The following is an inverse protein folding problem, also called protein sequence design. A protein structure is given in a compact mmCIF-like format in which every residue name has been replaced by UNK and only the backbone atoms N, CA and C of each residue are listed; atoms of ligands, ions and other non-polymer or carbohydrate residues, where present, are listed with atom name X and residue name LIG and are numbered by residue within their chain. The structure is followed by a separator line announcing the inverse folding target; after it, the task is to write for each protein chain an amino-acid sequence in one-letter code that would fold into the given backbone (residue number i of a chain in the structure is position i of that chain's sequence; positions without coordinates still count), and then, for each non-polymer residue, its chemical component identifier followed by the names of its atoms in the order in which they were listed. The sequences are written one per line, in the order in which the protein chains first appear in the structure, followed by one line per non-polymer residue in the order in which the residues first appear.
data_IF_400733238956
#
_entry.id   IF_400733238956
#
_cell.length_a   1.000
_cell.length_b   1.000
_cell.length_c   1.000
_cell.angle_alpha   90.00
_cell.angle_beta   90.00
_cell.angle_gamma   90.00
#
_symmetry.space_group_name_H-M   'P 1'
#
loop_
_entity.id
_entity.type
_entity.pdbx_description
1 polymer ?
#
# COMPACT_ATOMS: atom_id res chain seq x y z
N UNK A 1 30.03 62.92 49.39
CA UNK A 1 31.00 63.28 48.00
C UNK A 1 29.80 62.19 47.21
N UNK A 2 28.80 62.10 46.84
CA UNK A 2 28.41 62.82 45.21
C UNK A 2 28.20 61.24 44.73
N UNK A 3 26.91 60.51 44.72
CA UNK A 3 26.33 60.88 42.86
C UNK A 3 27.40 59.88 42.01
N UNK A 4 26.50 58.73 41.40
CA UNK A 4 24.96 58.97 40.74
C UNK A 4 24.77 57.32 40.50
N UNK A 5 23.85 56.72 40.50
CA UNK A 5 23.31 55.17 40.44
C UNK A 5 22.77 55.53 38.58
N UNK A 6 22.97 54.32 37.97
CA UNK A 6 22.61 54.61 36.64
C UNK A 6 21.69 52.88 36.25
N UNK A 7 20.67 53.32 36.76
CA UNK A 7 19.36 52.09 36.48
C UNK A 7 19.61 51.36 35.44
N UNK A 8 19.65 50.36 34.80
CA UNK A 8 19.86 49.37 33.76
C UNK A 8 18.52 49.05 33.35
N UNK A 9 17.50 49.62 32.24
CA UNK A 9 16.82 49.10 31.64
C UNK A 9 16.58 47.34 31.48
N UNK A 10 16.15 46.52 31.33
CA UNK A 10 16.22 45.22 31.04
C UNK A 10 14.94 45.40 29.66
N UNK A 11 15.85 45.57 28.41
CA UNK A 11 14.52 44.79 27.58
C UNK A 11 14.25 43.65 27.70
N UNK A 12 12.79 42.83 27.99
CA UNK A 12 12.71 41.82 27.63
C UNK A 12 12.22 41.81 26.82
N UNK A 13 13.30 41.16 25.91
CA UNK A 13 12.84 40.65 24.14
C UNK A 13 12.38 39.27 24.53
N UNK A 14 10.91 38.62 24.26
CA UNK A 14 10.65 37.54 24.41
C UNK A 14 10.93 36.48 23.21
N UNK A 15 11.81 36.12 22.81
CA UNK A 15 11.72 35.54 21.82
C UNK A 15 10.48 34.31 21.50
N UNK A 16 9.60 34.13 20.62
CA UNK A 16 8.81 33.18 20.53
C UNK A 16 9.22 32.07 19.74
N UNK A 17 9.50 30.86 20.63
CA UNK A 17 10.47 29.60 20.35
C UNK A 17 8.57 29.15 19.38
N UNK A 18 9.16 29.58 18.01
CA UNK A 18 8.45 28.71 17.37
C UNK A 18 9.16 27.48 17.40
N UNK A 19 7.93 26.42 17.62
CA UNK A 19 8.62 24.90 17.63
C UNK A 19 8.46 24.65 16.67
N UNK A 20 9.19 23.92 15.52
CA UNK A 20 9.70 23.42 14.91
C UNK A 20 8.69 21.91 14.87
N UNK A 21 7.40 22.12 14.28
CA UNK A 21 7.04 20.36 14.07
C UNK A 21 7.99 19.61 13.68
N UNK A 22 8.60 18.91 14.66
CA UNK A 22 9.08 17.62 14.34
C UNK A 22 8.21 16.73 13.95
N UNK A 23 8.57 16.37 12.67
CA UNK A 23 7.94 15.22 12.04
C UNK A 23 8.43 13.56 13.05
N UNK A 24 7.50 12.93 13.98
CA UNK A 24 7.68 11.98 14.44
C UNK A 24 8.52 10.87 13.25
N UNK A 25 10.00 11.35 13.77
CA UNK A 25 10.45 10.20 12.54
C UNK A 25 10.64 8.97 13.93
N UNK A 26 9.93 7.84 13.34
CA UNK A 26 9.66 6.61 14.08
C UNK A 26 11.03 6.37 14.99
N UNK A 27 11.28 5.86 16.16
CA UNK A 27 12.11 4.89 17.28
C UNK A 27 12.96 4.48 16.25
N UNK A 28 14.21 5.19 16.07
CA UNK A 28 15.29 3.87 15.25
C UNK A 28 15.26 2.40 15.84
N UNK A 29 14.83 2.83 17.34
CA UNK A 29 14.24 1.62 17.67
C UNK A 29 13.42 0.79 18.01
N UNK A 30 12.56 0.46 17.76
CA UNK A 30 11.14 0.38 17.49
C UNK A 30 11.33 -0.96 16.84
N UNK A 31 9.95 -1.70 16.58
CA UNK A 31 10.33 -3.13 15.92
C UNK A 31 9.84 -2.44 14.11
N UNK A 32 10.05 -3.11 13.45
CA UNK A 32 9.72 -2.74 12.01
C UNK A 32 8.25 -3.33 12.09
N UNK A 33 7.84 -3.76 12.26
CA UNK A 33 6.54 -4.56 12.21
C UNK A 33 6.11 -4.31 13.76
N UNK A 34 4.77 -3.46 14.28
CA UNK A 34 4.54 -2.86 15.00
C UNK A 34 3.30 -3.54 15.62
N UNK A 35 2.69 -3.39 16.84
CA UNK A 35 1.36 -4.44 17.61
C UNK A 35 0.79 -4.57 16.37
N UNK A 36 -0.04 -4.18 15.22
CA UNK A 36 -0.94 -4.24 14.38
C UNK A 36 -0.80 -5.26 13.48
N UNK A 37 0.56 -5.64 13.05
CA UNK A 37 1.08 -6.43 12.14
C UNK A 37 1.65 -7.84 12.47
N UNK A 38 1.92 -8.36 11.89
CA UNK A 38 2.41 -10.05 12.26
C UNK A 38 3.24 -10.96 11.11
N UNK A 39 4.36 -10.88 11.17
CA UNK A 39 4.97 -11.22 9.64
C UNK A 39 4.56 -12.51 9.40
N UNK A 40 4.84 -12.85 8.09
CA UNK A 40 3.92 -14.31 7.69
C UNK A 40 4.98 -15.65 8.33
N UNK A 41 5.90 -15.51 8.25
CA UNK A 41 6.93 -16.44 8.90
C UNK A 41 6.22 -16.80 10.37
N UNK A 42 6.05 -15.99 11.21
CA UNK A 42 5.00 -16.15 12.46
C UNK A 42 3.88 -16.53 12.59
N UNK A 43 3.10 -16.22 12.03
CA UNK A 43 1.47 -16.40 11.38
C UNK A 43 1.39 -17.48 10.25
N UNK A 44 1.86 -18.80 10.59
CA UNK A 44 1.54 -19.43 8.64
C UNK A 44 0.82 -20.20 8.97
N UNK A 45 -0.39 -20.47 10.28
CA UNK A 45 -1.27 -21.96 10.58
C UNK A 45 -2.30 -21.91 8.82
N UNK A 46 -3.02 -20.44 8.76
CA UNK A 46 -4.17 -20.42 7.93
C UNK A 46 -3.53 -20.96 6.24
N UNK A 47 -2.33 -20.37 6.21
CA UNK A 47 -1.63 -20.97 5.01
C UNK A 47 -1.66 -22.26 4.23
N UNK A 48 -0.78 -23.16 6.01
CA UNK A 48 -0.60 -24.40 6.10
C UNK A 48 -2.41 -25.26 6.21
N UNK A 49 -3.16 -24.56 6.64
CA UNK A 49 -4.24 -25.20 6.91
C UNK A 49 -5.53 -25.28 6.12
N UNK A 50 -5.48 -23.97 5.22
CA UNK A 50 -6.72 -23.56 4.39
C UNK A 50 -6.36 -23.61 3.06
N UNK A 51 -7.32 -23.57 1.89
CA UNK A 51 -6.58 -23.35 0.42
C UNK A 51 -5.70 -22.13 0.26
N UNK A 52 -6.30 -21.15 0.86
CA UNK A 52 -5.34 -19.67 0.63
C UNK A 52 -4.93 -19.39 -0.91
N UNK A 53 -6.37 -19.30 -1.79
CA UNK A 53 -5.73 -19.75 -3.47
C UNK A 53 -5.30 -18.28 -3.58
N UNK A 54 -5.42 -17.05 -3.04
CA UNK A 54 -5.01 -15.58 -3.58
C UNK A 54 -3.48 -15.87 -3.01
N UNK A 55 -3.03 -16.33 -2.06
CA UNK A 55 -1.83 -16.60 -1.69
C UNK A 55 -1.06 -17.43 -2.53
N UNK A 56 -1.72 -18.53 -3.25
CA UNK A 56 -1.05 -19.34 -4.11
C UNK A 56 -0.76 -18.77 -5.28
N UNK A 57 -1.78 -17.88 -6.01
CA UNK A 57 -1.63 -17.60 -7.00
C UNK A 57 -0.79 -16.06 -7.46
N UNK A 58 -0.81 -15.30 -6.53
CA UNK A 58 0.38 -14.29 -6.87
C UNK A 58 1.18 -14.13 -5.68
N UNK A 59 1.71 -14.71 -4.70
CA UNK A 59 2.99 -14.82 -4.41
C UNK A 59 4.28 -15.06 -5.07
N UNK A 60 3.88 -16.08 -5.98
CA UNK A 60 5.28 -16.23 -6.35
C UNK A 60 5.55 -15.24 -7.42
N UNK A 61 4.33 -14.24 -7.57
CA UNK A 61 5.02 -13.19 -9.07
C UNK A 61 4.96 -11.79 -8.43
N UNK A 62 5.24 -11.46 -6.68
CA UNK A 62 5.23 -10.68 -6.06
C UNK A 62 6.95 -10.39 -6.16
N UNK A 63 7.61 -8.88 -6.47
CA UNK A 63 8.50 -9.08 -6.56
C UNK A 63 8.98 -7.73 -6.45
N UNK A 64 10.34 -7.12 -5.50
CA UNK A 64 10.40 -5.78 -4.58
C UNK A 64 10.55 -4.72 -5.94
N UNK A 65 9.77 -4.14 -5.37
CA UNK A 65 9.85 -2.63 -5.92
C UNK A 65 10.89 -1.95 -6.00
N UNK A 66 11.29 -1.50 -7.52
CA UNK A 66 12.05 -1.30 -8.21
C UNK A 66 13.12 0.03 -7.77
N UNK A 67 12.50 0.66 -7.44
CA UNK A 67 12.71 1.98 -6.73
C UNK A 67 12.01 2.14 -5.32
N UNK A 68 12.14 3.71 -4.49
CA UNK A 68 11.27 4.30 -3.50
C UNK A 68 9.84 4.40 -3.59
N UNK A 69 9.73 4.38 -4.59
CA UNK A 69 7.80 4.74 -5.62
C UNK A 69 7.55 3.82 -6.77
N UNK A 70 7.79 3.45 -6.66
CA UNK A 70 7.30 1.77 -7.30
C UNK A 70 6.08 0.64 -7.02
N UNK A 71 6.03 1.30 -5.54
CA UNK A 71 4.76 0.05 -5.42
C UNK A 71 3.60 0.00 -6.22
N UNK A 72 3.55 1.29 -7.03
CA UNK A 72 1.90 0.12 -7.96
C UNK A 72 2.76 -0.04 -8.81
N UNK A 73 3.44 -0.28 -10.02
CA UNK A 73 4.38 -1.00 -10.74
C UNK A 73 4.24 -2.38 -10.28
N UNK A 74 5.01 -2.77 -8.97
CA UNK A 74 5.16 -3.82 -8.68
C UNK A 74 3.91 -4.21 -8.24
N UNK A 75 3.08 -4.22 -7.76
CA UNK A 75 1.68 -4.69 -6.97
C UNK A 75 1.10 -4.53 -8.62
N UNK A 76 0.34 -3.83 -9.34
CA UNK A 76 0.11 -3.87 -10.99
C UNK A 76 0.48 -5.20 -11.65
N UNK A 77 1.91 -5.23 -11.56
CA UNK A 77 2.31 -6.25 -12.58
C UNK A 77 2.49 -7.89 -11.97
N UNK A 78 2.66 -7.60 -10.69
CA UNK A 78 2.28 -8.77 -10.10
C UNK A 78 0.46 -9.62 -10.11
N UNK A 79 -0.15 -8.70 -10.18
CA UNK A 79 -1.40 -8.91 -9.99
C UNK A 79 -1.99 -9.98 -11.42
N UNK A 80 -1.38 -9.29 -12.58
CA UNK A 80 -1.56 -9.59 -14.04
C UNK A 80 -1.22 -10.90 -14.25
N UNK A 81 -0.10 -11.03 -13.48
CA UNK A 81 0.93 -12.15 -13.56
C UNK A 81 0.27 -13.59 -13.06
N UNK A 82 -0.68 -12.85 -11.44
CA UNK A 82 -1.20 -13.98 -11.09
C UNK A 82 -2.55 -14.78 -11.73
N UNK A 83 -2.89 -13.65 -12.33
CA UNK A 83 -4.05 -13.95 -13.06
C UNK A 83 -3.70 -14.70 -14.50
N UNK A 84 -2.98 -13.80 -14.87
CA UNK A 84 -2.82 -14.87 -16.11
C UNK A 84 -1.53 -16.06 -16.09
N UNK A 85 -1.03 -16.35 -14.48
CA UNK A 85 -0.08 -17.38 -14.11
C UNK A 85 0.96 -17.78 -15.09
N UNK A 86 1.48 -19.24 -14.59
CA UNK A 86 3.00 -19.27 -15.58
C UNK A 86 2.41 -19.40 -17.48
N UNK A 87 3.57 -18.26 -17.93
CA UNK A 87 3.12 -18.82 -19.35
C UNK A 87 3.27 -20.36 -19.65
N UNK A 88 2.80 -20.78 -21.18
CA UNK A 88 2.61 -22.19 -21.46
C UNK A 88 3.79 -22.70 -22.16
N UNK A 89 4.65 -21.56 -22.84
CA UNK A 89 5.71 -22.02 -23.42
C UNK A 89 6.73 -21.16 -23.21
N UNK A 90 7.77 -22.33 -23.21
CA UNK A 90 9.42 -22.06 -22.38
C UNK A 90 10.02 -20.61 -23.17
N UNK A 91 9.04 -20.39 -24.50
CA UNK A 91 9.95 -18.96 -24.44
C UNK A 91 9.34 -18.29 -24.15
N UNK A 92 7.75 -17.70 -23.59
CA UNK A 92 7.41 -16.82 -23.41
C UNK A 92 7.44 -16.62 -21.88
N UNK A 93 8.47 -15.25 -21.35
CA UNK A 93 8.50 -14.87 -20.24
C UNK A 93 6.97 -14.45 -19.67
N UNK A 94 7.91 -14.52 -18.06
CA UNK A 94 7.04 -14.01 -16.98
C UNK A 94 6.96 -13.06 -17.14
N UNK A 95 5.65 -11.39 -17.37
CA UNK A 95 6.18 -10.50 -16.94
C UNK A 95 6.99 -9.39 -16.29
N UNK A 96 7.63 -8.55 -16.33
CA UNK A 96 8.46 -7.86 -14.98
C UNK A 96 7.77 -6.01 -15.42
N UNK A 97 8.22 -5.46 -13.85
CA UNK A 97 7.91 -4.15 -13.91
C UNK A 97 8.75 -3.97 -15.40
N UNK A 98 9.95 -3.36 -15.75
CA UNK A 98 10.66 -3.00 -16.57
C UNK A 98 9.60 -3.21 -18.21
N UNK A 99 9.45 -4.60 -18.07
CA UNK A 99 8.96 -4.72 -19.79
C UNK A 99 7.25 -4.40 -19.49
N UNK A 100 6.72 -4.12 -18.02
CA UNK A 100 5.21 -3.69 -18.53
C UNK A 100 5.13 -2.29 -18.85
N UNK A 101 6.63 -1.43 -18.24
CA UNK A 101 6.45 -0.20 -18.44
C UNK A 101 7.08 0.50 -20.21
N UNK A 102 7.98 -0.29 -20.56
CA UNK A 102 8.37 -0.86 -21.87
C UNK A 102 7.04 -0.78 -22.80
N UNK A 103 5.92 -1.86 -22.22
CA UNK A 103 4.94 -1.88 -23.19
C UNK A 103 4.05 -0.78 -23.07
N UNK A 104 3.43 -0.41 -21.90
CA UNK A 104 2.83 0.73 -21.95
C UNK A 104 3.07 2.00 -22.42
N UNK A 105 4.62 2.45 -22.46
CA UNK A 105 5.13 3.61 -23.18
C UNK A 105 4.77 5.16 -22.32
N UNK A 106 4.23 4.70 -20.72
CA UNK A 106 3.47 5.84 -19.78
C UNK A 106 4.41 6.36 -19.47
N UNK A 107 5.31 7.41 -20.13
CA UNK A 107 6.03 8.41 -19.21
C UNK A 107 6.20 8.99 -17.92
N UNK A 108 4.55 8.99 -17.73
CA UNK A 108 3.57 9.57 -16.55
C UNK A 108 3.98 8.83 -15.36
N UNK A 109 3.56 7.65 -15.63
CA UNK A 109 3.93 6.31 -14.73
C UNK A 109 5.12 6.51 -14.51
N UNK A 110 5.96 6.17 -15.46
CA UNK A 110 7.32 5.94 -15.12
C UNK A 110 7.94 6.91 -14.49
N UNK A 111 7.78 8.04 -14.42
CA UNK A 111 8.35 9.58 -13.42
C UNK A 111 7.85 9.55 -12.60
N UNK A 112 6.69 9.09 -12.36
CA UNK A 112 5.80 8.93 -11.04
C UNK A 112 6.48 8.12 -9.99
N UNK A 113 6.94 6.99 -10.90
CA UNK A 113 7.51 5.94 -9.88
C UNK A 113 9.37 5.77 -10.18
N UNK A 114 9.43 6.70 -10.61
CA UNK A 114 10.93 6.63 -10.74
C UNK A 114 11.92 7.15 -8.93
N UNK A 115 12.77 6.91 -9.00
CA UNK A 115 13.50 7.00 -7.94
C UNK A 115 13.34 8.40 -7.14
N UNK A 116 12.89 8.23 -6.22
CA UNK A 116 11.91 9.98 -5.80
C UNK A 116 11.00 10.60 -6.20
N UNK A 117 10.18 9.72 -7.08
CA UNK A 117 9.09 10.12 -7.79
C UNK A 117 7.85 10.57 -6.69
N UNK A 118 6.86 11.10 -6.96
CA UNK A 118 5.69 11.20 -6.20
C UNK A 118 5.29 9.92 -5.91
N UNK A 119 5.11 9.15 -6.39
CA UNK A 119 4.33 8.12 -6.49
C UNK A 119 2.66 7.92 -6.93
N UNK A 120 1.91 7.58 -6.32
CA UNK A 120 0.42 7.39 -7.78
C UNK A 120 -0.22 7.52 -6.47
N UNK A 121 -1.45 8.41 -6.71
CA UNK A 121 -2.85 8.99 -6.41
C UNK A 121 -3.58 7.06 -6.50
N UNK A 122 -4.51 7.14 -5.69
CA UNK A 122 -5.54 5.88 -5.64
C UNK A 122 -6.34 5.84 -7.19
N UNK A 123 -6.70 7.20 -7.98
CA UNK A 123 -7.58 7.49 -9.11
C UNK A 123 -6.17 6.89 -10.37
N UNK A 124 -5.17 7.71 -10.24
CA UNK A 124 -3.88 7.09 -11.10
C UNK A 124 -3.62 5.30 -10.81
N UNK A 125 -3.78 4.80 -9.84
CA UNK A 125 -3.63 3.23 -9.86
C UNK A 125 -4.50 2.57 -10.22
N UNK A 126 -6.38 3.15 -10.51
CA UNK A 126 -7.02 2.16 -10.82
C UNK A 126 -7.32 2.84 -12.44
N UNK A 127 -6.67 3.88 -12.88
CA UNK A 127 -6.11 4.19 -14.63
C UNK A 127 -5.10 3.67 -15.09
N UNK A 128 -3.78 3.34 -14.28
CA UNK A 128 -2.68 2.41 -14.72
C UNK A 128 -3.37 0.71 -14.69
N UNK A 129 -4.09 0.55 -13.84
CA UNK A 129 -4.32 -0.79 -13.62
C UNK A 129 -5.35 -1.03 -15.15
N UNK A 130 -5.90 -0.34 -15.43
CA UNK A 130 -7.31 -0.37 -16.74
C UNK A 130 -6.13 -0.69 -17.80
N UNK A 131 -5.53 0.27 -17.92
CA UNK A 131 -4.35 1.04 -18.85
C UNK A 131 -3.77 -0.38 -19.10
N UNK A 132 -3.22 -1.38 -18.30
CA UNK A 132 -2.40 -2.47 -18.02
C UNK A 132 -3.29 -3.84 -18.61
N UNK A 133 -4.57 -3.54 -17.88
CA UNK A 133 -5.50 -4.59 -18.47
C UNK A 133 -5.68 -4.51 -20.16
N UNK A 134 -6.39 -3.78 -20.83
CA UNK A 134 -5.84 -3.24 -22.16
C UNK A 134 -4.78 -3.50 -23.13
N UNK A 135 -3.49 -3.24 -22.36
CA UNK A 135 -2.11 -3.51 -23.29
C UNK A 135 -2.37 -4.52 -23.01
N UNK A 136 -2.29 -5.92 -21.85
CA UNK A 136 -2.20 -7.16 -22.26
C UNK A 136 -3.68 -8.19 -22.62
N UNK A 137 -4.09 -7.53 -23.47
CA UNK A 137 -5.28 -8.05 -23.98
C UNK A 137 -6.46 -8.94 -23.17
N UNK A 138 -5.92 -8.58 -21.58
CA UNK A 138 -7.37 -9.02 -20.68
C UNK A 138 -8.75 -8.51 -20.68
N UNK A 139 -9.01 -8.24 -21.88
CA UNK A 139 -10.34 -7.94 -21.72
C UNK A 139 -12.16 -8.51 -20.98
N UNK A 140 -11.53 -9.72 -20.81
CA UNK A 140 -12.56 -10.20 -19.72
C UNK A 140 -12.70 -9.83 -18.59
N UNK A 141 -11.25 -9.07 -17.99
CA UNK A 141 -11.01 -8.47 -16.90
C UNK A 141 -11.81 -7.68 -16.91
N UNK A 142 -12.22 -6.75 -15.48
CA UNK A 142 -12.55 -5.30 -15.58
C UNK A 142 -11.85 -4.91 -13.68
N UNK A 143 -12.09 -3.70 -13.76
CA UNK A 143 -11.59 -2.95 -12.46
C UNK A 143 -12.90 -2.16 -11.67
N UNK A 144 -13.37 -2.91 -10.63
CA UNK A 144 -14.34 -2.45 -9.82
C UNK A 144 -13.12 -1.49 -8.07
N UNK A 145 -13.88 -0.69 -7.68
CA UNK A 145 -13.43 0.07 -6.72
C UNK A 145 -14.22 -0.24 -5.30
N UNK A 146 -13.44 -0.24 -3.99
CA UNK A 146 -14.11 0.28 -3.00
C UNK A 146 -13.24 1.26 -2.39
N UNK A 147 -13.50 2.28 -2.13
CA UNK A 147 -12.64 3.46 -1.60
C UNK A 147 -13.46 3.79 -0.47
N UNK A 148 -13.22 3.52 0.83
CA UNK A 148 -14.06 3.67 1.88
C UNK A 148 -13.70 5.11 1.95
N UNK A 149 -14.59 6.01 2.51
CA UNK A 149 -14.83 7.50 3.33
C UNK A 149 -15.22 7.54 4.95
N UNK A 150 -15.39 6.09 5.71
CA UNK A 150 -15.68 6.03 7.10
C UNK A 150 -15.54 4.89 7.36
N UNK A 151 -14.77 4.71 8.57
CA UNK A 151 -14.39 4.06 9.20
C UNK A 151 -15.67 3.21 10.09
N UNK A 152 -16.51 3.01 9.81
CA UNK A 152 -18.00 2.50 10.97
C UNK A 152 -18.56 1.23 10.34
N UNK A 153 -19.41 0.32 11.12
CA UNK A 153 -19.01 -0.97 11.38
C UNK A 153 -19.97 -1.70 9.75
N UNK A 154 -20.81 -0.36 9.47
CA UNK A 154 -21.13 -1.14 7.82
C UNK A 154 -20.35 -1.28 6.91
N UNK A 155 -19.61 -0.05 7.30
CA UNK A 155 -18.11 -0.35 6.01
C UNK A 155 -17.01 -1.54 6.68
N UNK A 156 -17.02 -1.21 7.47
CA UNK A 156 -16.80 -3.13 8.13
C UNK A 156 -16.81 -4.09 7.92
N UNK A 157 -17.84 -4.52 7.92
CA UNK A 157 -18.61 -5.52 7.22
C UNK A 157 -18.90 -5.69 5.56
N UNK A 158 -18.85 -4.46 4.59
CA UNK A 158 -18.84 -4.86 3.37
C UNK A 158 -16.95 -4.92 3.10
N UNK A 159 -16.52 -4.59 4.06
CA UNK A 159 -14.85 -4.67 3.75
C UNK A 159 -14.67 -6.40 3.75
N UNK A 160 -15.29 -6.70 5.39
CA UNK A 160 -15.08 -8.27 5.42
C UNK A 160 -15.98 -9.01 4.29
N UNK A 161 -16.91 -8.60 3.92
CA UNK A 161 -18.01 -9.41 2.60
C UNK A 161 -16.68 -9.37 1.14
N UNK A 162 -15.86 -8.52 0.73
CA UNK A 162 -15.01 -8.23 -0.13
C UNK A 162 -14.22 -9.06 0.18
N UNK A 163 -13.53 -9.24 1.31
CA UNK A 163 -11.60 -10.17 1.24
C UNK A 163 -12.51 -11.67 1.19
N UNK A 164 -13.84 -12.03 1.66
CA UNK A 164 -14.34 -13.29 2.05
C UNK A 164 -14.48 -13.51 0.63
N UNK A 165 -15.16 -13.00 -0.01
CA UNK A 165 -15.65 -13.03 -1.75
C UNK A 165 -14.46 -13.22 -2.45
N UNK A 166 -13.50 -12.32 -2.59
CA UNK A 166 -12.24 -12.51 -2.91
C UNK A 166 -11.27 -14.08 -2.16
N UNK A 167 -10.96 -14.30 -1.16
CA UNK A 167 -10.41 -15.52 -0.74
C UNK A 167 -11.05 -16.60 -1.26
N UNK A 168 -12.88 -16.54 -1.54
CA UNK A 168 -12.75 -17.93 -2.06
C UNK A 168 -12.70 -18.60 -3.34
N UNK A 169 -11.65 -18.03 -4.38
CA UNK A 169 -11.36 -18.34 -5.46
C UNK A 169 -9.95 -17.61 -5.60
N UNK A 170 -9.30 -17.95 -7.22
CA UNK A 170 -7.98 -17.33 -7.27
C UNK A 170 -8.36 -16.20 -8.69
N UNK A 171 -9.69 -16.41 -9.32
CA UNK A 171 -9.78 -15.61 -10.27
C UNK A 171 -10.16 -14.22 -10.49
N UNK A 172 -9.65 -13.50 -9.27
CA UNK A 172 -9.91 -12.37 -8.53
C UNK A 172 -8.76 -12.07 -7.97
N UNK A 173 -8.75 -10.49 -8.12
CA UNK A 173 -7.39 -10.08 -7.22
C UNK A 173 -7.81 -8.67 -6.65
N UNK A 174 -7.42 -8.39 -5.17
CA UNK A 174 -7.34 -6.92 -4.54
C UNK A 174 -6.00 -6.85 -4.43
N UNK A 175 -5.60 -5.28 -5.36
CA UNK A 175 -4.93 -4.19 -5.17
C UNK A 175 -5.44 -3.52 -3.91
N UNK A 176 -4.39 -3.65 -3.15
CA UNK A 176 -4.69 -2.38 -1.97
C UNK A 176 -4.13 -0.92 -1.95
N UNK A 177 -4.42 0.20 -1.49
CA UNK A 177 -4.07 1.33 -1.37
C UNK A 177 -4.38 1.80 0.32
N UNK A 178 -3.21 2.09 0.72
CA UNK A 178 -3.45 1.95 2.02
C UNK A 178 -2.15 3.34 3.10
N UNK A 179 -2.00 3.79 3.70
CA UNK A 179 -1.35 4.18 4.91
C UNK A 179 -0.75 2.94 5.47
N UNK A 180 0.76 3.20 5.28
CA UNK A 180 1.07 1.87 5.96
C UNK A 180 1.58 1.90 7.41
N UNK A 181 1.98 3.03 8.02
CA UNK A 181 2.36 3.24 9.01
C UNK A 181 0.93 3.17 10.30
N UNK A 182 -0.12 3.03 9.56
CA UNK A 182 -1.33 2.69 10.60
C UNK A 182 -1.16 1.29 11.02
N UNK A 183 -0.46 0.57 9.91
CA UNK A 183 -0.28 -1.18 9.90
C UNK A 183 1.11 -1.19 10.89
N UNK A 184 1.85 -0.70 10.39
CA UNK A 184 3.27 -1.06 10.58
C UNK A 184 3.94 -0.24 11.56
N UNK A 185 3.45 1.17 11.82
CA UNK A 185 3.77 1.65 12.86
C UNK A 185 5.49 2.56 13.15
N UNK A 186 5.58 2.00 11.39
CA UNK A 186 6.97 2.56 11.25
C UNK A 186 6.72 3.75 10.01
N UNK A 187 6.76 3.81 8.71
CA UNK A 187 6.67 4.92 7.91
C UNK A 187 5.21 5.19 7.40
N UNK A 188 5.04 6.35 7.94
CA UNK A 188 3.77 7.16 7.78
C UNK A 188 2.97 7.55 6.15
N UNK A 189 3.14 6.50 4.99
CA UNK A 189 2.73 7.12 4.03
C UNK A 189 1.65 6.32 3.06
N UNK A 190 1.16 6.99 2.07
CA UNK A 190 0.02 6.10 1.14
C UNK A 190 1.45 4.98 0.15
N UNK A 191 0.73 3.65 0.47
CA UNK A 191 1.35 3.01 0.08
C UNK A 191 0.57 1.82 -1.12
N UNK A 192 0.99 1.13 -1.99
CA UNK A 192 0.62 0.02 -2.61
C UNK A 192 1.00 -1.40 -2.56
N UNK A 193 0.06 -2.84 -2.57
CA UNK A 193 0.07 -3.78 -2.87
C UNK A 193 -0.74 -4.75 -2.53
N UNK A 194 -0.98 -5.98 -2.61
CA UNK A 194 -1.71 -6.97 -2.96
C UNK A 194 -1.97 -7.71 -1.74
N UNK A 195 -3.47 -7.88 -1.46
CA UNK A 195 -4.26 -9.14 -0.63
C UNK A 195 -3.45 -10.77 -1.05
N UNK A 196 -3.42 -10.94 -0.32
CA UNK A 196 -2.86 -12.61 -0.21
C UNK A 196 -3.51 -13.44 0.24
N UNK A 197 -3.97 -12.97 1.31
CA UNK A 197 -5.22 -14.18 2.10
C UNK A 197 -6.29 -13.65 3.02
N UNK A 198 -7.61 -13.99 2.94
CA UNK A 198 -8.41 -13.01 4.30
C UNK A 198 -8.45 -14.61 5.58
N UNK A 199 -8.36 -14.65 6.79
CA UNK A 199 -8.89 -15.60 7.72
C UNK A 199 -9.39 -14.73 8.25
N UNK A 200 -11.38 -15.04 8.26
CA UNK A 200 -12.29 -14.88 8.50
C UNK A 200 -11.96 -15.02 10.18
N UNK A 201 -11.91 -15.84 10.82
CA UNK A 201 -11.78 -16.77 12.02
C UNK A 201 -10.81 -15.86 13.02
N UNK A 202 -10.05 -15.72 12.43
CA UNK A 202 -9.19 -14.35 13.11
C UNK A 202 -9.36 -12.95 12.72
N UNK A 203 -10.31 -12.45 11.81
CA UNK A 203 -10.69 -11.08 10.94
C UNK A 203 -9.26 -10.64 10.85
N UNK A 204 -8.58 -11.75 9.72
CA UNK A 204 -6.99 -10.69 9.51
C UNK A 204 -7.03 -10.83 7.95
N UNK A 205 -6.20 -10.21 7.37
CA UNK A 205 -6.08 -10.38 5.97
C UNK A 205 -4.17 -10.16 5.76
N UNK A 206 -3.75 -10.82 4.94
CA UNK A 206 -2.48 -11.09 4.37
C UNK A 206 -2.00 -10.00 3.23
N UNK A 207 -0.95 -9.09 3.68
CA UNK A 207 -0.52 -8.13 2.11
C UNK A 207 0.83 -8.73 1.88
N UNK A 208 0.76 -8.73 0.85
CA UNK A 208 1.88 -9.40 -0.44
C UNK A 208 2.84 -8.33 -0.61
N UNK A 209 3.75 -7.78 0.17
CA UNK A 209 4.27 -6.70 0.32
C UNK A 209 5.26 -6.46 -0.92
N UNK A 210 5.20 -5.31 -1.61
CA UNK A 210 6.28 -5.11 -2.69
C UNK A 210 7.29 -4.64 -2.20
N UNK A 211 7.41 -3.92 -0.88
CA UNK A 211 8.19 -2.71 -0.85
C UNK A 211 9.30 -4.29 0.45
N UNK A 212 10.08 -4.71 -0.61
CA UNK A 212 10.92 -5.78 0.27
C UNK A 212 12.10 -5.36 0.53
N UNK A 213 12.60 -4.46 -0.01
CA UNK A 213 13.59 -3.96 1.06
C UNK A 213 13.48 -3.58 2.08
N UNK A 214 12.31 -3.05 2.43
CA UNK A 214 11.94 -3.17 4.24
C UNK A 214 11.27 -4.00 4.72
N UNK A 215 10.56 -4.83 4.22
CA UNK A 215 8.81 -5.81 4.83
C UNK A 215 9.11 -6.90 3.69
N UNK A 216 8.84 -7.92 4.42
CA UNK A 216 8.35 -8.84 3.93
C UNK A 216 6.48 -9.36 4.29
N UNK A 217 5.83 -10.00 4.02
CA UNK A 217 4.27 -10.01 3.88
C UNK A 217 3.93 -10.31 5.26
N UNK A 218 2.92 -10.04 6.05
CA UNK A 218 2.45 -9.85 7.19
C UNK A 218 1.23 -9.56 7.14
N UNK A 219 0.28 -10.11 8.49
CA UNK A 219 -0.84 -10.26 9.06
C UNK A 219 -1.24 -8.59 9.75
N UNK A 220 -2.34 -8.10 9.37
CA UNK A 220 -3.10 -7.00 9.97
C UNK A 220 -4.07 -7.54 10.39
N UNK A 221 -5.34 -6.91 10.85
CA UNK A 221 -6.30 -6.75 11.62
C UNK A 221 -7.18 -6.18 10.71
N UNK A 222 -8.20 -6.45 10.05
CA UNK A 222 -9.27 -5.80 8.80
C UNK A 222 -9.72 -4.60 9.50
N UNK A 223 -10.03 -4.48 11.08
CA UNK A 223 -10.36 -2.76 11.36
C UNK A 223 -9.07 -2.15 11.06
N UNK A 224 -8.44 -2.68 11.37
CA UNK A 224 -7.22 -1.94 11.11
C UNK A 224 -6.63 -1.26 9.65
N UNK A 225 -6.92 -2.66 8.80
CA UNK A 225 -6.76 -2.19 7.73
C UNK A 225 -7.78 -1.01 7.14
N UNK A 226 -9.01 -0.59 7.42
CA UNK A 226 -9.87 -0.04 6.99
C UNK A 226 -9.25 1.35 8.01
N UNK A 227 -8.82 1.19 9.10
CA UNK A 227 -8.43 2.93 9.24
C UNK A 227 -7.32 3.27 8.82
N UNK A 228 -6.41 2.05 7.66
CA UNK A 228 -5.26 2.65 7.09
C UNK A 228 -5.82 3.06 5.47
N UNK A 229 -6.60 2.54 5.38
CA UNK A 229 -7.84 3.04 3.72
C UNK A 229 -7.87 4.41 3.83
N UNK A 230 -8.48 4.86 5.57
CA UNK A 230 -9.31 5.98 5.22
C UNK A 230 -8.61 7.37 5.91
N UNK A 231 -7.53 7.01 6.00
CA UNK A 231 -6.60 7.93 6.57
C UNK A 231 -6.07 8.77 5.67
N UNK A 232 -6.21 10.40 5.75
CA UNK A 232 -5.85 10.88 5.11
C UNK A 232 -4.15 11.17 4.63
N UNK A 233 -3.51 11.26 3.68
CA UNK A 233 -2.17 11.28 3.31
C UNK A 233 -1.55 12.99 4.02
N UNK A 234 -0.95 12.61 4.89
CA UNK A 234 0.01 14.10 5.43
C UNK A 234 0.30 15.20 4.37
N UNK A 235 0.51 16.02 4.81
CA UNK A 235 0.96 17.21 3.66
C UNK A 235 2.68 16.66 3.16
N UNK A 236 3.34 16.20 3.86
CA UNK A 236 4.51 16.33 4.00
C UNK A 236 5.20 15.56 2.47
N UNK A 237 3.60 14.47 2.71
CA UNK A 237 3.99 13.67 0.67
C UNK A 237 2.95 14.70 -0.23
N UNK A 238 3.57 15.99 -0.18
CA UNK A 238 2.70 16.72 -1.64
C UNK A 238 1.77 16.16 -2.33
N UNK A 239 1.61 16.06 -3.55
CA UNK A 239 0.68 16.15 -4.71
C UNK A 239 -0.11 14.70 -3.81
N UNK A 240 0.24 13.69 -3.04
CA UNK A 240 -0.31 12.73 -2.34
C UNK A 240 -1.09 13.67 -1.21
N UNK A 241 -1.08 14.76 -0.66
CA UNK A 241 -1.77 15.27 0.52
C UNK A 241 -3.35 14.49 0.45
N UNK A 242 -3.99 14.28 1.79
CA UNK A 242 -5.43 14.18 2.02
C UNK A 242 -5.93 12.74 0.85
N UNK A 243 -4.70 12.35 -0.09
CA UNK A 243 -5.11 11.00 -0.52
C UNK A 243 -5.70 9.91 0.44
N UNK A 244 -6.68 9.03 0.28
CA UNK A 244 -7.01 8.04 0.99
C UNK A 244 -7.59 6.88 -0.04
N UNK A 245 -7.48 5.87 0.36
CA UNK A 245 -6.61 4.54 -0.24
C UNK A 245 -8.69 3.59 -0.21
N UNK A 246 -8.31 2.19 -0.34
CA UNK A 246 -9.31 1.03 -0.67
C UNK A 246 -8.57 -0.22 -1.35
N UNK A 247 -9.77 -0.39 -2.08
CA UNK A 247 -9.42 -1.39 -2.94
C UNK A 247 -9.06 -1.21 -4.39
N UNK A 248 -8.48 -1.91 -5.06
CA UNK A 248 -8.62 -2.00 -7.24
C UNK A 248 -9.02 -3.18 -6.93
N UNK A 249 -9.96 -3.46 -7.30
CA UNK A 249 -10.55 -5.28 -7.48
C UNK A 249 -10.00 -5.14 -9.02
N UNK A 250 -9.76 -6.05 -9.66
CA UNK A 250 -9.60 -6.81 -10.91
C UNK A 250 -10.30 -8.55 -10.78
N UNK A 251 -11.31 -8.43 -11.31
CA UNK A 251 -12.06 -9.21 -11.66
C UNK A 251 -12.60 -9.49 -12.91
N UNK A 252 -13.05 -10.84 -13.05
CA UNK A 252 -13.56 -10.79 -14.64
C UNK A 252 -15.21 -10.34 -15.39
N UNK A 253 -14.92 -9.57 -16.13
CA UNK A 253 -16.45 -8.82 -16.67
C UNK A 253 -17.68 -10.14 -16.75
N UNK A 254 -18.71 -9.76 -15.61
CA UNK A 254 -19.78 -10.53 -15.86
C UNK A 254 -21.19 -10.49 -16.99
#
# INVERSE_FOLDING_TARGET
MTLVSLARVALLSGAAFCGVLSSAMADENAPKLGPNATSLPEETDYLRQNSAPDYWAYSPFVKPQFSSSACSIAAVTAAVNGLRGLPKLAEDTVLTQTTLLERLEDSTWAGLSAEGGDGVTFSQLVEYTDKTLAALDMADYQVETFKPTTADEATLEKLRAILAANESTAEDVLLIYFNQGVVTGDWDGPHVSLIGAYNAAKDRVLILEVDQEWYIPYWTPVPVLLEAMTKPTSAEHGVLENETGGFVHVKRAG
#
